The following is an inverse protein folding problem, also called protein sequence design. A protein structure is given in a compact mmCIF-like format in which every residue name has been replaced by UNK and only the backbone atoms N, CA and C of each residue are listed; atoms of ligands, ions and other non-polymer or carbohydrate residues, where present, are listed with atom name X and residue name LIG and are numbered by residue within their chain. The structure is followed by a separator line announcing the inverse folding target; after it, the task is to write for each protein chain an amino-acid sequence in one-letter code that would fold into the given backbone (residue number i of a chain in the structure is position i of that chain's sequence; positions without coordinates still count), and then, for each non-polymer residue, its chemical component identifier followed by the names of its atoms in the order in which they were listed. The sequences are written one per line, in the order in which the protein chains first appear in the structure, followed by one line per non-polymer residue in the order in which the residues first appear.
data_IF_959717268472
#
_entry.id   IF_959717268472
#
_cell.length_a   1.000
_cell.length_b   1.000
_cell.length_c   1.000
_cell.angle_alpha   90.00
_cell.angle_beta   90.00
_cell.angle_gamma   90.00
#
_symmetry.space_group_name_H-M   'P 1'
#
loop_
_entity.id
_entity.type
_entity.pdbx_description
1 polymer ?
#
# COMPACT_ATOMS: atom_id res chain seq x y z
N UNK A 1 -12.78 7.58 -0.61
CA UNK A 1 -11.83 8.03 0.73
C UNK A 1 -10.63 7.11 1.11
N UNK A 2 -11.05 5.98 1.96
CA UNK A 2 -10.43 5.20 2.43
C UNK A 2 -9.12 4.87 1.13
N UNK A 3 -9.53 3.91 0.29
CA UNK A 3 -9.20 3.45 -0.61
C UNK A 3 -7.99 4.69 -1.58
N UNK A 4 -8.65 5.53 -1.80
CA UNK A 4 -7.85 6.87 -2.26
C UNK A 4 -6.64 6.86 -1.54
N UNK A 5 -6.93 7.24 -0.09
CA UNK A 5 -5.57 7.35 1.02
C UNK A 5 -4.65 6.71 0.76
N UNK A 6 -5.21 4.90 0.79
CA UNK A 6 -4.33 4.41 1.34
C UNK A 6 -3.48 4.10 -0.38
N UNK A 7 -4.40 3.66 -1.57
CA UNK A 7 -3.27 3.69 -2.94
C UNK A 7 -2.27 5.02 -3.04
N UNK A 8 -2.53 6.24 -2.46
CA UNK A 8 -2.03 7.56 -2.86
C UNK A 8 -0.37 7.90 -1.84
N UNK A 9 -0.58 7.21 -0.65
CA UNK A 9 0.23 7.36 0.30
C UNK A 9 1.16 5.84 -0.12
N UNK A 10 1.01 4.62 0.05
CA UNK A 10 1.97 3.79 -0.15
C UNK A 10 2.32 3.74 -1.85
N UNK A 11 1.63 4.42 -2.89
CA UNK A 11 2.39 4.91 -4.08
C UNK A 11 3.37 5.69 -4.50
N UNK A 12 3.28 6.35 -3.10
CA UNK A 12 4.22 7.71 -3.03
C UNK A 12 5.81 7.12 -2.52
N UNK A 13 5.45 6.30 -1.25
CA UNK A 13 6.48 5.77 -0.60
C UNK A 13 7.48 4.94 -1.73
N UNK A 14 6.62 4.18 -2.81
CA UNK A 14 7.11 3.24 -3.46
C UNK A 14 8.08 3.97 -4.69
N UNK A 15 7.22 5.14 -5.54
CA UNK A 15 7.88 6.30 -6.26
C UNK A 15 9.50 6.61 -5.55
N UNK A 16 9.72 6.48 -4.15
CA UNK A 16 10.56 6.82 -3.36
C UNK A 16 11.37 5.70 -2.81
N UNK A 17 11.21 4.79 -3.13
CA UNK A 17 12.12 3.80 -2.74
C UNK A 17 13.70 3.41 -3.33
N UNK A 18 13.31 3.41 -4.33
CA UNK A 18 14.97 4.41 -4.63
C UNK A 18 15.73 5.20 -3.83
N UNK A 19 15.05 6.04 -2.86
CA UNK A 19 16.46 6.51 -2.36
C UNK A 19 16.28 5.97 -1.17
N UNK A 20 14.97 5.21 -0.45
CA UNK A 20 15.49 4.11 0.65
C UNK A 20 16.34 3.60 0.71
N UNK A 21 16.76 2.49 -0.42
CA UNK A 21 17.92 1.46 -0.75
C UNK A 21 18.85 2.51 -1.00
N UNK A 22 18.77 3.82 -1.52
CA UNK A 22 20.48 4.33 -1.52
C UNK A 22 20.94 4.72 -0.44
N UNK A 23 19.55 4.65 1.24
CA UNK A 23 19.97 5.40 1.94
C UNK A 23 20.58 3.95 2.98
N UNK A 24 20.30 2.71 2.55
CA UNK A 24 20.77 1.51 3.07
C UNK A 24 21.85 0.71 2.36
N UNK A 25 22.65 2.13 1.45
CA UNK A 25 23.72 1.71 1.15
C UNK A 25 23.63 0.62 -0.11
N UNK A 26 22.59 0.42 -0.89
CA UNK A 26 22.15 -0.68 -1.94
C UNK A 26 22.90 0.60 -3.64
N UNK A 27 23.28 -0.55 -4.28
CA UNK A 27 24.16 0.02 -5.61
C UNK A 27 22.77 0.81 -6.36
N UNK A 28 22.96 1.36 -7.19
CA UNK A 28 21.21 1.37 -8.52
C UNK A 28 21.25 0.18 -9.05
N UNK A 29 22.54 -0.68 -9.54
CA UNK A 29 21.82 -1.57 -10.21
C UNK A 29 21.35 -2.97 -9.17
N UNK A 30 21.55 -2.86 -7.55
CA UNK A 30 20.98 -3.80 -7.02
C UNK A 30 19.72 -3.47 -6.66
N UNK A 31 19.10 -2.08 -6.47
CA UNK A 31 18.16 -1.48 -6.44
C UNK A 31 16.74 -1.91 -7.64
N UNK A 32 17.68 -1.56 -8.52
CA UNK A 32 17.00 -1.92 -9.90
C UNK A 32 16.50 -3.56 -10.31
N UNK A 33 16.99 -3.76 -9.44
CA UNK A 33 16.58 -5.46 -9.59
C UNK A 33 15.52 -5.48 -8.39
N UNK A 34 15.85 -5.37 -7.54
CA UNK A 34 14.73 -5.21 -6.63
C UNK A 34 13.41 -4.99 -6.86
N UNK A 35 13.39 -3.51 -7.44
CA UNK A 35 12.30 -3.33 -8.24
C UNK A 35 11.28 -4.23 -8.87
N UNK A 36 12.06 -4.59 -9.57
CA UNK A 36 12.06 -5.21 -10.68
C UNK A 36 11.30 -6.47 -10.07
N UNK A 37 11.80 -6.73 -9.36
CA UNK A 37 11.45 -8.51 -8.81
C UNK A 37 9.84 -7.69 -7.51
N UNK A 38 10.17 -7.33 -6.77
CA UNK A 38 8.93 -6.52 -6.67
C UNK A 38 7.84 -6.03 -7.50
N UNK A 39 8.01 -5.70 -8.68
CA UNK A 39 6.78 -5.78 -9.78
C UNK A 39 6.22 -7.43 -10.06
N UNK A 40 7.06 -8.07 -10.42
CA UNK A 40 6.57 -8.91 -10.26
C UNK A 40 6.02 -10.09 -9.21
N UNK A 41 6.11 -9.58 -7.74
CA UNK A 41 5.39 -9.76 -6.16
C UNK A 41 3.70 -9.44 -6.84
N UNK A 42 4.50 -7.58 -6.90
CA UNK A 42 2.94 -6.95 -7.45
C UNK A 42 1.63 -8.18 -8.53
N UNK A 43 2.17 -8.40 -9.48
CA UNK A 43 1.71 -9.19 -10.22
C UNK A 43 0.92 -10.44 -10.15
N UNK A 44 1.66 -11.25 -8.83
CA UNK A 44 1.57 -12.31 -8.10
C UNK A 44 0.45 -12.18 -7.22
N UNK A 45 0.73 -11.38 -6.68
CA UNK A 45 -0.49 -10.81 -5.50
C UNK A 45 -2.29 -10.08 -6.23
N UNK A 46 -1.73 -9.55 -7.59
CA UNK A 46 -3.19 -9.57 -8.24
C UNK A 46 -3.90 -10.62 -8.67
N UNK A 47 -2.94 -12.05 -9.47
CA UNK A 47 -3.79 -13.06 -9.71
C UNK A 47 -4.62 -13.85 -8.49
N UNK A 48 -3.69 -13.85 -7.40
CA UNK A 48 -3.96 -14.69 -6.45
C UNK A 48 -4.79 -13.83 -5.08
N UNK A 49 -5.26 -13.19 -5.56
CA UNK A 49 -6.90 -12.52 -4.65
C UNK A 49 -7.93 -13.44 -4.98
N UNK A 50 -8.01 -13.84 -5.95
CA UNK A 50 -9.84 -15.04 -5.89
C UNK A 50 -9.14 -15.99 -4.96
N UNK A 51 -8.31 -16.77 -5.54
CA UNK A 51 -7.69 -17.93 -4.85
C UNK A 51 -7.73 -17.74 -3.00
N UNK A 52 -7.15 -16.39 -2.79
CA UNK A 52 -6.94 -16.73 -1.31
C UNK A 52 -8.24 -15.80 -0.60
N UNK A 53 -8.57 -14.80 -1.31
CA UNK A 53 -10.13 -14.46 -0.93
C UNK A 53 -11.66 -15.56 -1.25
N UNK A 54 -11.65 -16.52 -1.46
CA UNK A 54 -12.01 -17.46 -1.88
C UNK A 54 -11.89 -18.84 -0.39
N UNK A 55 -11.01 -18.74 0.03
CA UNK A 55 -10.19 -19.30 1.25
C UNK A 55 -10.45 -18.71 2.51
N UNK A 56 -10.45 -17.38 2.58
CA UNK A 56 -10.27 -16.72 4.25
C UNK A 56 -11.10 -15.81 4.03
N UNK A 57 -12.17 -15.29 2.78
CA UNK A 57 -12.96 -14.43 3.14
C UNK A 57 -12.00 -12.75 2.38
N UNK A 58 -12.37 -12.47 1.71
CA UNK A 58 -11.66 -10.89 1.10
C UNK A 58 -11.81 -9.78 2.29
N UNK A 59 -13.14 -9.46 3.25
CA UNK A 59 -13.07 -8.63 4.74
C UNK A 59 -11.30 -9.29 5.46
N UNK A 60 -11.14 -10.50 5.62
CA UNK A 60 -10.11 -11.18 6.49
C UNK A 60 -8.87 -10.71 5.58
N UNK A 61 -8.99 -11.23 4.60
CA UNK A 61 -7.70 -11.20 3.92
C UNK A 61 -7.63 -9.68 3.99
N UNK A 62 -7.88 -8.59 3.63
CA UNK A 62 -7.77 -7.24 3.45
C UNK A 62 -7.27 -6.76 5.13
N UNK A 63 -7.78 -6.91 5.90
CA UNK A 63 -7.14 -6.73 7.53
C UNK A 63 -5.82 -7.81 7.63
N UNK A 64 -5.54 -8.69 7.08
CA UNK A 64 -4.70 -9.35 6.98
C UNK A 64 -3.29 -9.12 6.66
N UNK A 65 -3.47 -8.38 5.57
CA UNK A 65 -2.76 -8.30 4.06
C UNK A 65 -1.78 -7.03 4.63
N UNK A 66 -2.89 -5.53 5.39
CA UNK A 66 -2.59 -4.21 6.15
C UNK A 66 -1.86 -4.62 7.02
N UNK A 67 -2.47 -5.55 8.09
CA UNK A 67 -1.53 -6.29 9.26
C UNK A 67 0.23 -6.43 8.54
N UNK A 68 0.14 -7.22 7.73
CA UNK A 68 1.67 -7.65 7.22
C UNK A 68 2.36 -6.68 6.78
N UNK A 69 1.82 -5.37 6.56
CA UNK A 69 2.03 -4.19 5.78
C UNK A 69 3.01 -3.62 6.89
N UNK A 70 1.86 -3.07 7.68
CA UNK A 70 2.69 -2.44 9.36
C UNK A 70 4.00 -3.16 9.57
N UNK A 71 3.43 -4.34 9.98
CA UNK A 71 4.94 -5.61 10.49
C UNK A 71 5.75 -5.00 9.45
N UNK A 72 6.10 -5.34 8.34
CA UNK A 72 6.57 -4.95 7.28
C UNK A 72 7.85 -3.92 6.74
N UNK A 73 7.03 -2.88 7.33
CA UNK A 73 7.31 -1.74 7.48
C UNK A 73 8.53 -1.54 8.44
N UNK A 74 8.52 -1.96 9.48
CA UNK A 74 9.85 -2.22 10.68
C UNK A 74 11.33 -2.77 10.34
N UNK A 75 10.48 -4.06 9.38
CA UNK A 75 11.77 -4.72 9.10
C UNK A 75 12.63 -4.40 8.03
N UNK A 76 12.50 -3.05 7.33
CA UNK A 76 13.29 -2.48 6.62
C UNK A 76 14.18 -0.73 7.39
N UNK A 77 13.85 -1.20 8.85
CA UNK A 77 14.56 -0.72 10.09
C UNK A 77 16.39 -1.80 10.06
N UNK A 78 15.87 -2.87 9.94
CA UNK A 78 17.48 -4.19 9.79
C UNK A 78 18.48 -3.44 9.23
N UNK A 79 19.80 -3.64 9.21
CA UNK A 79 20.85 -3.64 9.07
C UNK A 79 21.31 -4.66 7.91
N UNK A 80 19.82 -5.97 7.97
CA UNK A 80 20.75 -6.91 6.75
C UNK A 80 19.90 -7.20 6.12
N UNK A 81 20.45 -6.62 4.70
CA UNK A 81 19.95 -6.22 3.49
C UNK A 81 18.63 -7.13 2.82
N UNK A 82 19.41 -8.69 3.92
CA UNK A 82 17.91 -9.86 2.66
C UNK A 82 16.87 -9.28 3.56
N UNK A 83 17.06 -9.37 4.54
CA UNK A 83 15.46 -8.70 5.72
C UNK A 83 15.17 -7.66 5.08
N UNK A 84 15.52 -6.50 4.29
CA UNK A 84 14.74 -5.17 3.92
C UNK A 84 14.82 -5.96 2.76
N UNK A 85 15.00 -6.40 1.85
CA UNK A 85 14.81 -6.95 0.72
C UNK A 85 12.98 -7.69 0.98
N UNK A 86 13.62 -8.77 1.83
CA UNK A 86 12.55 -9.62 1.70
C UNK A 86 11.15 -8.86 2.58
N UNK A 87 11.08 -7.77 3.65
CA UNK A 87 10.50 -6.42 4.05
C UNK A 87 9.82 -6.00 2.83
N UNK A 88 10.47 -5.41 1.71
CA UNK A 88 9.77 -4.29 0.88
C UNK A 88 8.71 -5.64 0.26
N UNK A 89 9.37 -6.49 -0.24
CA UNK A 89 9.02 -7.42 -1.36
C UNK A 89 7.33 -7.70 -0.76
N UNK A 90 7.43 -7.97 0.51
CA UNK A 90 6.01 -8.33 1.31
C UNK A 90 5.19 -7.20 1.59
N UNK A 91 6.34 -5.80 1.92
CA UNK A 91 5.06 -4.13 1.26
C UNK A 91 4.31 -4.36 0.06
N UNK A 92 4.92 -4.72 -0.89
CA UNK A 92 4.49 -4.38 -2.25
C UNK A 92 3.77 -5.47 -2.36
N UNK A 93 3.89 -7.20 -2.41
CA UNK A 93 2.56 -7.86 -2.25
C UNK A 93 1.52 -7.57 -1.58
N UNK A 94 1.25 -7.14 -0.49
CA UNK A 94 0.59 -7.11 0.45
C UNK A 94 -0.15 -5.55 -0.37
N UNK A 95 0.28 -4.41 -0.05
CA UNK A 95 -0.30 -3.19 -0.91
C UNK A 95 -1.30 -3.96 -1.67
N UNK A 96 -0.51 -4.28 -3.05
CA UNK A 96 -1.41 -4.53 -4.26
C UNK A 96 -2.54 -5.82 -4.43
N UNK A 97 -1.96 -6.55 -3.34
CA UNK A 97 -3.35 -7.31 -2.80
C UNK A 97 -4.75 -6.27 -2.42
N UNK A 98 -3.75 -5.74 -0.89
CA UNK A 98 -5.07 -4.81 -0.36
C UNK A 98 -5.82 -3.91 -1.44
N UNK A 99 -4.97 -3.08 -2.19
CA UNK A 99 -5.51 -2.10 -3.70
C UNK A 99 -6.19 -2.59 -4.16
N UNK A 100 -5.74 -4.03 -4.95
CA UNK A 100 -6.94 -4.56 -5.48
C UNK A 100 -8.15 -5.01 -5.33
N UNK A 101 -8.09 -5.77 -3.81
CA UNK A 101 -9.33 -5.92 -2.90
C UNK A 101 -10.24 -5.07 -3.20
N UNK A 102 -9.62 -3.37 -2.36
CA UNK A 102 -10.51 -2.62 -1.61
C UNK A 102 -10.94 -1.89 -3.08
N UNK A 103 -10.67 -1.72 -4.16
CA UNK A 103 -11.06 -1.80 -5.75
C UNK A 103 -12.28 -2.39 -6.41
N UNK A 104 -12.34 -4.00 -5.88
CA UNK A 104 -12.80 -4.91 -6.10
C UNK A 104 -14.34 -4.68 -5.19
N UNK A 105 -14.20 -4.43 -3.80
CA UNK A 105 -15.58 -3.97 -3.13
C UNK A 105 -15.92 -3.00 -3.76
N UNK A 106 -15.07 -2.05 -4.26
CA UNK A 106 -15.91 -0.73 -4.48
C UNK A 106 -17.19 -0.90 -5.82
N UNK A 107 -16.29 -1.39 -6.47
CA UNK A 107 -16.94 -2.18 -8.10
C UNK A 107 -18.36 -3.25 -7.87
N UNK A 108 -18.08 -3.93 -6.79
CA UNK A 108 -19.08 -4.55 -6.33
C UNK A 108 -20.28 -3.72 -5.22
N UNK A 109 -20.25 -2.68 -4.80
CA UNK A 109 -20.86 -1.95 -3.95
C UNK A 109 -22.09 -1.00 -5.05
N UNK A 110 -21.15 -0.31 -6.04
CA UNK A 110 -20.94 0.03 -7.15
C UNK A 110 -22.37 -0.07 -8.02
N UNK A 111 -23.63 1.48 -8.05
CA UNK A 111 -24.73 0.85 -8.94
C UNK A 111 -23.89 1.13 -10.47
N UNK A 112 -24.19 0.31 -11.44
CA UNK A 112 -23.72 0.32 -12.82
C UNK A 112 -24.45 1.33 -13.53
N UNK A 113 -24.86 2.27 -12.96
CA UNK A 113 -25.11 3.18 -13.88
C UNK A 113 -23.82 4.39 -13.26
N UNK A 114 -23.52 4.36 -12.10
CA UNK A 114 -22.31 5.42 -11.55
C UNK A 114 -21.04 4.76 -11.27
N UNK A 115 -20.76 3.27 -11.45
CA UNK A 115 -19.20 3.01 -11.66
C UNK A 115 -18.33 3.22 -12.34
N UNK A 116 -18.54 3.40 -13.15
CA UNK A 116 -17.18 4.28 -13.72
C UNK A 116 -17.09 5.61 -13.47
N UNK A 117 -18.11 6.39 -13.35
CA UNK A 117 -17.83 8.09 -12.21
C UNK A 117 -17.32 7.91 -11.23
N UNK A 118 -17.66 6.98 -10.40
CA UNK A 118 -16.84 6.54 -9.07
C UNK A 118 -15.69 6.01 -8.86
N UNK A 119 -14.99 5.51 -9.72
CA UNK A 119 -13.95 4.80 -10.28
C UNK A 119 -12.77 6.10 -10.79
N UNK A 120 -13.74 6.74 -11.44
CA UNK A 120 -12.79 7.92 -11.77
C UNK A 120 -12.94 8.45 -10.67
N UNK A 121 -13.47 8.82 -10.04
CA UNK A 121 -13.23 10.22 -8.89
C UNK A 121 -12.59 9.59 -7.99
N UNK A 122 -12.30 8.73 -7.49
CA UNK A 122 -11.73 7.75 -6.64
C UNK A 122 -10.01 8.06 -7.00
N UNK A 123 -9.89 7.86 -8.42
CA UNK A 123 -8.81 7.89 -8.97
C UNK A 123 -7.84 8.98 -9.47
N UNK A 124 -9.23 10.31 -9.06
CA UNK A 124 -8.64 11.46 -9.44
C UNK A 124 -8.42 12.18 -8.44
N UNK A 125 -9.10 11.53 -7.19
CA UNK A 125 -8.84 11.91 -5.66
C UNK A 125 -7.53 11.64 -5.32
N UNK A 126 -7.08 9.97 -5.43
CA UNK A 126 -6.10 9.38 -5.47
C UNK A 126 -4.53 10.35 -5.98
N UNK A 127 -4.78 10.60 -7.17
CA UNK A 127 -3.63 11.09 -8.11
C UNK A 127 -3.41 12.74 -7.30
N UNK A 128 -4.80 13.14 -6.76
CA UNK A 128 -4.65 14.91 -6.01
C UNK A 128 -3.65 14.93 -5.04
N UNK A 129 -4.35 13.20 -4.23
CA UNK A 129 -3.75 13.21 -2.91
C UNK A 129 -1.98 12.97 -3.10
N UNK A 130 -1.67 12.16 -4.18
CA UNK A 130 -0.57 11.70 -4.28
C UNK A 130 0.80 13.09 -4.50
N UNK A 131 -0.07 14.07 -5.22
CA UNK A 131 0.64 15.17 -5.36
C UNK A 131 1.26 15.99 -3.95
N UNK A 132 0.07 16.03 -2.87
CA UNK A 132 0.27 16.66 -1.58
C UNK A 132 1.09 16.06 -0.66
N UNK A 133 0.93 14.66 -0.78
CA UNK A 133 1.46 13.53 -0.30
C UNK A 133 3.39 12.99 -0.78
N UNK A 134 3.49 13.68 -2.26
CA UNK A 134 5.21 13.53 -2.61
C UNK A 134 5.40 15.39 -2.05
N UNK A 135 4.88 15.79 -1.44
CA UNK A 135 5.60 17.21 -0.82
C UNK A 135 5.69 17.29 0.22
N UNK A 136 4.40 16.33 0.91
CA UNK A 136 4.99 16.02 2.64
C UNK A 136 6.19 15.13 2.76
N UNK A 137 6.29 14.02 1.92
CA UNK A 137 7.26 13.04 2.00
C UNK A 137 8.64 13.77 1.92
N UNK A 138 8.59 14.58 0.60
CA UNK A 138 9.52 14.96 0.58
C UNK A 138 10.21 16.39 2.07
N UNK A 139 9.33 16.86 2.30
CA UNK A 139 9.55 17.42 3.32
C UNK A 139 9.90 17.00 4.95
N UNK A 140 9.59 15.56 4.86
CA UNK A 140 10.05 14.75 5.79
C UNK A 140 11.27 14.16 5.96
N UNK A 141 11.72 13.77 4.47
CA UNK A 141 12.47 13.44 4.14
C UNK A 141 14.02 14.42 4.40
N UNK A 142 13.90 15.84 4.31
CA UNK A 142 14.84 16.43 4.81
C UNK A 142 14.71 16.51 6.27
N UNK A 143 13.66 16.65 7.11
CA UNK A 143 14.20 16.75 8.62
C UNK A 143 14.06 15.64 9.27
N UNK A 144 13.57 14.58 8.85
CA UNK A 144 14.05 13.32 10.14
C UNK A 144 14.97 12.06 9.15
N UNK A 145 15.38 12.49 8.20
CA UNK A 145 15.96 11.20 6.96
C UNK A 145 14.78 11.12 6.12
N UNK A 146 15.49 9.89 5.10
CA UNK A 146 14.66 9.07 4.28
C UNK A 146 13.98 8.17 4.47
N UNK A 147 14.89 7.36 5.61
CA UNK A 147 14.85 6.13 6.14
C UNK A 147 13.56 6.07 7.18
N UNK A 148 13.51 7.17 8.10
CA UNK A 148 12.76 7.00 9.27
C UNK A 148 11.60 7.59 8.73
N UNK A 149 11.36 8.46 7.48
CA UNK A 149 10.13 9.05 7.05
C UNK A 149 9.51 7.88 6.26
N UNK A 150 10.18 7.45 5.45
CA UNK A 150 10.22 5.72 4.50
C UNK A 150 9.01 5.23 5.51
N UNK A 151 9.26 4.51 7.05
CA UNK A 151 9.02 3.74 7.58
C UNK A 151 8.31 4.41 8.41
N UNK A 152 7.87 5.34 9.13
CA UNK A 152 6.98 5.93 9.84
C UNK A 152 5.65 6.35 8.84
N UNK A 153 6.13 7.07 8.15
CA UNK A 153 5.03 7.22 7.29
C UNK A 153 4.05 6.28 6.35
N UNK A 154 5.15 5.17 6.23
CA UNK A 154 4.03 4.23 5.64
C UNK A 154 3.26 3.28 7.29
N UNK A 155 3.84 2.94 8.25
CA UNK A 155 3.10 2.85 8.93
C UNK A 155 1.65 3.38 9.26
N UNK A 156 2.16 4.78 9.48
CA UNK A 156 1.20 5.49 9.68
C UNK A 156 -0.40 5.29 9.00
N UNK A 157 0.02 5.61 7.90
CA UNK A 157 -0.82 5.28 6.80
C UNK A 157 -1.40 3.89 6.67
N UNK A 158 -0.78 2.85 6.89
CA UNK A 158 -1.42 1.48 6.58
C UNK A 158 -2.40 1.34 7.85
N UNK A 159 -1.79 2.01 8.70
CA UNK A 159 -2.92 2.07 10.65
C UNK A 159 -3.74 2.80 10.26
N UNK A 160 -3.79 3.79 9.22
CA UNK A 160 -5.05 5.02 8.92
C UNK A 160 -5.69 4.45 8.51
N UNK A 161 -5.70 3.39 7.33
CA UNK A 161 -6.21 2.79 6.40
C UNK A 161 -6.91 1.54 7.14
N UNK A 162 -6.11 0.94 7.80
CA UNK A 162 -6.61 -0.23 8.36
C UNK A 162 -7.80 0.38 9.50
N UNK A 163 -7.76 1.31 10.21
CA UNK A 163 -8.68 1.76 10.80
C UNK A 163 -10.01 2.27 10.28
N UNK A 164 -9.99 2.62 9.16
CA UNK A 164 -10.78 3.23 8.49
C UNK A 164 -11.85 2.15 7.64
N UNK A 165 -10.98 1.04 7.13
CA UNK A 165 -11.56 0.26 6.65
C UNK A 165 -12.19 -0.93 7.76
N UNK A 166 -11.92 -0.95 8.36
CA UNK A 166 -12.32 -1.65 9.97
C UNK A 166 -14.05 -0.68 10.58
N UNK A 167 -13.68 1.21 10.66
CA UNK A 167 -14.94 1.93 10.54
C UNK A 167 -16.15 1.23 9.24
N UNK A 168 -15.48 1.35 8.09
CA UNK A 168 -16.57 1.07 7.10
C UNK A 168 -16.73 -0.60 7.43
N UNK A 169 -16.60 -1.30 7.72
CA UNK A 169 -17.10 -2.83 8.16
C UNK A 169 -18.07 -2.68 9.53
N UNK A 170 -18.24 -2.00 10.25
CA UNK A 170 -18.85 -1.61 11.49
C UNK A 170 -20.19 -0.74 10.52
N UNK A 171 -20.17 0.30 9.80
CA UNK A 171 -21.45 0.81 9.55
C UNK A 171 -21.92 0.23 8.63
N UNK A 172 -21.61 -0.92 7.48
CA UNK A 172 -22.10 -1.41 6.77
C UNK A 172 -23.33 -3.37 7.65
N UNK A 173 -22.40 -3.63 8.51
CA UNK A 173 -22.94 -4.46 9.76
C UNK A 173 -24.32 -3.80 10.50
N UNK A 174 -24.12 -2.53 10.59
CA UNK A 174 -25.49 -1.80 10.79
C UNK A 174 -26.88 -2.05 10.06
N UNK A 175 -26.32 -1.20 8.43
CA UNK A 175 -27.10 -0.58 7.99
C UNK A 175 -28.15 -2.52 6.80
N UNK A 176 -27.33 -3.49 7.13
CA UNK A 176 -28.01 -4.65 6.80
C UNK A 176 -28.48 -5.44 8.07
#
# INVERSE_FOLDING_TARGET
MTISVFQSAISVLLNFAQLLFSAKHFSAFQTAIILTIALAFSAVASVSIEKISAKIGNRRAIFLFLSVTIAMFVSLKSNTAAVIVLGFLLIQFSFEFVDTSLNAVVQDLANDKIRTSLISSVNTLTAGLMFFETMLTSALFSVFGVENSFILFGIVVASVTLLLYSAFLVTQKRTN
#
